data_IF_186286202650
#
_entry.id   IF_186286202650
#
_cell.length_a   1.000
_cell.length_b   1.000
_cell.length_c   1.000
_cell.angle_alpha   90.00
_cell.angle_beta   90.00
_cell.angle_gamma   90.00
#
_symmetry.space_group_name_H-M   'P 1'
#
loop_
_entity.id
_entity.type
_entity.pdbx_description
1 polymer ?
#
# COMPACT_ATOMS: atom_id res chain seq x y z
N UNK A 1 39.07 -8.40 76.89
CA UNK A 1 38.56 -9.80 76.46
C UNK A 1 37.57 -9.16 75.01
N UNK A 2 38.66 -8.96 73.74
CA UNK A 2 37.56 -8.44 72.62
C UNK A 2 37.06 -9.58 72.21
N UNK A 3 35.25 -9.07 72.06
CA UNK A 3 34.51 -9.81 70.72
C UNK A 3 33.72 -8.68 70.20
N UNK A 4 33.64 -8.31 69.07
CA UNK A 4 32.86 -8.11 67.96
C UNK A 4 31.12 -6.94 67.62
N UNK A 5 31.37 -6.42 67.41
CA UNK A 5 29.90 -5.83 66.21
C UNK A 5 30.08 -6.63 64.95
N UNK A 6 28.70 -7.02 64.62
CA UNK A 6 28.36 -6.19 63.59
C UNK A 6 26.68 -5.91 63.72
N UNK A 7 26.22 -4.51 63.14
CA UNK A 7 26.10 -3.97 62.14
C UNK A 7 25.25 -4.24 61.85
N UNK A 8 23.96 -3.07 61.01
CA UNK A 8 22.68 -3.36 60.66
C UNK A 8 22.56 -4.12 59.55
N UNK A 9 20.68 -4.97 59.62
CA UNK A 9 20.00 -5.38 58.17
C UNK A 9 20.13 -4.51 57.24
N UNK A 10 20.95 -4.73 56.10
CA UNK A 10 20.61 -4.02 54.95
C UNK A 10 19.32 -4.37 54.16
N UNK A 11 18.54 -3.16 53.85
CA UNK A 11 16.98 -3.12 53.38
C UNK A 11 17.52 -3.35 51.84
N UNK A 12 17.49 -4.34 51.48
CA UNK A 12 17.68 -4.28 49.63
C UNK A 12 16.61 -4.21 49.07
N UNK A 13 16.79 -2.74 48.67
CA UNK A 13 15.85 -2.15 47.64
C UNK A 13 15.55 -3.22 46.43
N UNK A 14 14.88 -3.85 45.62
CA UNK A 14 14.52 -4.40 44.59
C UNK A 14 14.02 -3.32 43.79
N UNK A 15 15.06 -2.76 43.46
CA UNK A 15 15.10 -1.52 41.77
C UNK A 15 15.05 -2.43 41.11
N UNK A 16 13.79 -3.08 40.25
CA UNK A 16 13.64 -3.85 39.10
C UNK A 16 13.88 -2.49 37.93
N UNK A 17 15.07 -2.72 37.21
CA UNK A 17 15.49 -2.07 36.42
C UNK A 17 14.60 -2.70 35.04
N UNK A 18 13.59 -2.05 34.47
CA UNK A 18 12.96 -2.13 33.51
C UNK A 18 13.98 -1.94 32.17
N UNK A 19 15.04 -2.12 32.23
CA UNK A 19 16.09 -1.66 31.17
C UNK A 19 15.19 -1.46 29.79
N UNK A 20 15.16 0.09 29.68
CA UNK A 20 14.75 0.18 28.44
C UNK A 20 15.25 -0.21 27.04
N UNK A 21 15.19 -1.24 26.44
CA UNK A 21 15.10 -1.94 25.26
C UNK A 21 15.06 -1.03 24.45
N UNK A 22 16.51 -0.30 23.58
CA UNK A 22 16.69 0.81 23.00
C UNK A 22 15.79 0.94 21.58
N UNK A 23 14.67 1.48 21.20
CA UNK A 23 13.86 1.17 20.06
C UNK A 23 14.36 1.49 18.87
N UNK A 24 15.49 1.34 18.58
CA UNK A 24 15.84 0.38 17.39
C UNK A 24 15.00 -1.19 17.24
N UNK A 25 13.87 -0.99 17.43
CA UNK A 25 13.33 -2.11 16.76
C UNK A 25 13.69 -2.11 15.20
N UNK A 26 15.29 -3.55 15.12
CA UNK A 26 15.57 -3.71 13.88
C UNK A 26 13.97 -3.65 12.76
N UNK A 27 13.71 -2.53 12.09
CA UNK A 27 12.90 -2.45 10.81
C UNK A 27 13.59 -4.25 10.29
N UNK A 28 12.35 -5.21 10.70
CA UNK A 28 13.05 -6.18 9.69
C UNK A 28 12.89 -5.92 8.39
N UNK A 29 13.54 -6.26 7.18
CA UNK A 29 13.16 -5.75 5.84
C UNK A 29 12.30 -6.65 5.72
N UNK A 30 11.02 -6.69 5.53
CA UNK A 30 9.99 -7.34 5.15
C UNK A 30 10.21 -7.52 3.12
N UNK A 31 10.68 -8.85 3.27
CA UNK A 31 11.32 -8.75 1.89
C UNK A 31 10.01 -8.47 1.15
N UNK A 32 10.37 -7.92 -0.15
CA UNK A 32 9.27 -8.09 -1.13
C UNK A 32 8.36 -8.86 -1.73
N UNK A 33 7.09 -8.99 -1.80
CA UNK A 33 6.47 -10.10 -1.93
C UNK A 33 7.03 -10.17 -3.38
N UNK A 34 7.02 -11.33 -3.81
CA UNK A 34 7.20 -12.49 -4.98
C UNK A 34 5.79 -11.96 -6.48
N UNK A 35 5.94 -11.18 -7.05
CA UNK A 35 5.41 -10.79 -7.92
C UNK A 35 5.03 -10.94 -9.16
N UNK A 36 3.87 -12.01 -9.70
CA UNK A 36 3.50 -11.83 -11.29
C UNK A 36 3.65 -10.51 -11.98
N UNK A 37 4.26 -10.06 -12.96
CA UNK A 37 4.39 -9.31 -14.56
C UNK A 37 3.37 -10.18 -15.39
N UNK A 38 2.28 -9.71 -15.79
CA UNK A 38 1.62 -9.37 -17.13
C UNK A 38 1.47 -8.25 -18.18
N UNK A 39 1.65 -8.62 -19.29
CA UNK A 39 1.70 -7.21 -19.89
C UNK A 39 0.95 -7.71 -21.16
N UNK A 40 -0.01 -7.25 -21.95
CA UNK A 40 -0.96 -7.12 -22.95
C UNK A 40 -1.18 -5.83 -23.83
N UNK A 41 -0.59 -5.56 -24.64
CA UNK A 41 -1.12 -4.57 -25.41
C UNK A 41 -2.30 -4.95 -26.84
N UNK A 42 -2.74 -3.57 -27.78
CA UNK A 42 -3.53 -3.80 -28.26
C UNK A 42 -3.97 -2.50 -29.50
N UNK A 43 -4.26 -2.68 -30.73
CA UNK A 43 -4.50 -1.50 -31.44
C UNK A 43 -5.92 -0.95 -31.66
N UNK A 44 -5.88 0.57 -31.35
CA UNK A 44 -7.70 0.78 -31.68
C UNK A 44 -8.84 0.36 -30.78
N UNK A 45 -8.16 -0.48 -29.85
CA UNK A 45 -9.39 -0.71 -28.52
C UNK A 45 -8.54 -0.49 -27.34
N UNK A 46 -10.03 -0.51 -26.49
CA UNK A 46 -9.71 0.16 -25.59
C UNK A 46 -10.05 -1.01 -24.20
N UNK A 47 -9.47 -1.07 -23.17
CA UNK A 47 -10.00 -2.11 -22.32
C UNK A 47 -10.89 -1.63 -21.17
N UNK A 48 -11.98 -2.62 -21.06
CA UNK A 48 -12.61 -2.77 -19.96
C UNK A 48 -12.24 -2.59 -18.88
N UNK A 49 -12.42 -1.54 -17.89
CA UNK A 49 -12.05 -1.17 -16.46
C UNK A 49 -12.93 -1.61 -15.53
N UNK A 50 -12.54 -1.81 -14.23
CA UNK A 50 -13.24 -1.90 -13.31
C UNK A 50 -13.90 -0.65 -12.94
N UNK A 51 -15.23 -0.72 -12.51
CA UNK A 51 -15.59 0.55 -11.08
C UNK A 51 -16.19 0.29 -10.50
N UNK A 52 -15.33 -0.63 -9.39
CA UNK A 52 -15.92 -1.21 -8.32
C UNK A 52 -15.10 -1.75 -7.97
N UNK A 53 -13.83 -1.09 -7.93
CA UNK A 53 -12.32 -1.83 -7.73
C UNK A 53 -11.79 -0.67 -5.96
N UNK A 54 -11.09 -1.38 -5.25
CA UNK A 54 -11.19 -0.78 -4.21
C UNK A 54 -10.77 1.22 -4.17
N UNK A 55 -10.05 1.44 -5.41
CA UNK A 55 -10.01 2.83 -5.78
C UNK A 55 -11.53 3.42 -5.96
N UNK A 56 -12.30 3.18 -6.36
CA UNK A 56 -13.77 3.76 -6.14
C UNK A 56 -14.65 3.48 -4.97
N UNK A 57 -14.31 2.36 -4.48
CA UNK A 57 -15.51 1.70 -3.52
C UNK A 57 -15.04 2.02 -2.07
N UNK A 58 -13.40 2.24 -1.93
CA UNK A 58 -13.02 2.02 -0.51
C UNK A 58 -11.75 3.07 -0.12
N UNK A 59 -11.42 3.78 -1.29
CA UNK A 59 -10.34 5.20 -1.11
C UNK A 59 -11.61 6.20 -0.17
N UNK A 60 -10.03 6.87 1.07
CA UNK A 60 -10.19 7.65 1.62
C UNK A 60 -9.77 8.93 1.06
N UNK A 61 -8.75 9.22 0.45
CA UNK A 61 -8.57 10.02 0.04
C UNK A 61 -7.03 9.97 -0.80
N UNK A 62 -7.05 10.44 -1.78
CA UNK A 62 -6.03 10.67 -2.72
C UNK A 62 -5.44 11.84 -2.37
N UNK A 63 -3.74 11.78 -3.10
CA UNK A 63 -3.25 12.85 -3.16
C UNK A 63 -1.96 12.78 -4.14
N UNK A 64 -1.44 13.87 -5.46
CA UNK A 64 -1.02 13.94 -6.41
C UNK A 64 -0.22 15.04 -6.55
N UNK A 65 1.67 14.41 -6.97
CA UNK A 65 2.05 15.26 -7.01
C UNK A 65 2.44 15.28 -8.62
N UNK A 66 2.72 16.78 -9.30
CA UNK A 66 2.71 16.62 -10.78
C UNK A 66 1.42 17.21 -11.39
N UNK A 67 1.59 18.03 -12.40
CA UNK A 67 0.49 18.04 -13.31
C UNK A 67 0.00 16.91 -13.89
N UNK A 68 -1.15 16.48 -14.03
CA UNK A 68 -1.33 15.16 -14.75
C UNK A 68 -2.22 15.72 -16.34
N UNK A 69 -2.36 16.94 -16.40
CA UNK A 69 -2.92 17.65 -17.62
C UNK A 69 -2.42 17.90 -18.99
N UNK A 70 -1.49 17.48 -19.13
CA UNK A 70 -0.65 17.79 -20.37
C UNK A 70 -1.61 17.41 -21.56
N UNK A 71 -1.25 18.19 -22.78
CA UNK A 71 -1.87 18.01 -23.64
C UNK A 71 -3.75 18.16 -23.83
N UNK A 72 -3.53 18.24 -23.07
CA UNK A 72 -5.55 18.48 -22.40
C UNK A 72 -5.90 17.38 -21.80
N UNK A 73 -5.55 16.78 -21.21
CA UNK A 73 -6.04 15.15 -20.53
C UNK A 73 -6.46 15.54 -19.18
N UNK A 74 -7.49 14.40 -18.86
CA UNK A 74 -8.74 14.87 -17.55
C UNK A 74 -7.71 14.50 -16.24
N UNK A 75 -6.53 14.68 -16.87
CA UNK A 75 -5.99 14.52 -15.09
C UNK A 75 -6.11 13.25 -14.61
N UNK A 76 -5.49 14.02 -12.57
CA UNK A 76 -5.92 12.40 -12.10
C UNK A 76 -6.75 11.86 -11.76
N UNK A 77 -7.99 12.08 -12.24
CA UNK A 77 -9.29 11.68 -11.85
C UNK A 77 -9.30 10.23 -12.93
N UNK A 78 -8.96 10.17 -14.11
CA UNK A 78 -8.41 9.38 -14.97
C UNK A 78 -8.18 7.89 -14.80
N UNK A 79 -7.68 8.23 -13.06
CA UNK A 79 -7.28 7.11 -12.65
C UNK A 79 -8.06 6.03 -11.60
N UNK A 80 -9.26 6.37 -11.66
CA UNK A 80 -10.02 5.43 -10.60
C UNK A 80 -11.52 6.16 -10.85
N UNK A 81 -11.85 6.85 -12.19
CA UNK A 81 -13.21 7.14 -12.61
C UNK A 81 -13.65 5.70 -12.98
N UNK A 82 -13.17 4.75 -13.61
CA UNK A 82 -14.04 3.62 -13.63
C UNK A 82 -14.47 3.72 -15.46
N UNK A 83 -13.84 4.46 -16.34
CA UNK A 83 -13.72 5.07 -17.35
C UNK A 83 -11.86 4.78 -18.38
N UNK A 84 -12.19 3.85 -19.22
CA UNK A 84 -10.97 3.87 -19.91
C UNK A 84 -10.88 4.91 -21.24
N UNK A 85 -12.33 5.46 -21.29
CA UNK A 85 -12.46 6.50 -22.96
C UNK A 85 -13.20 5.91 -23.77
N UNK A 86 -12.98 6.52 -24.97
CA UNK A 86 -13.94 5.82 -25.89
C UNK A 86 -12.71 5.16 -26.68
N UNK A 87 -13.57 3.82 -26.51
CA UNK A 87 -12.91 2.56 -27.47
C UNK A 87 -12.15 2.95 -28.81
N UNK A 88 -10.71 3.13 -29.11
CA UNK A 88 -11.07 3.32 -30.87
C UNK A 88 -10.46 5.58 -31.08
N UNK A 89 -9.50 5.31 -31.61
CA UNK A 89 -9.30 6.67 -32.53
C UNK A 89 -9.60 7.76 -31.38
N UNK A 90 -8.90 8.04 -30.50
CA UNK A 90 -9.27 8.99 -28.98
C UNK A 90 -7.84 9.88 -29.60
N UNK A 91 -8.40 11.32 -30.02
CA UNK A 91 -7.37 12.31 -30.21
C UNK A 91 -6.60 12.89 -28.82
N UNK A 92 -5.77 14.12 -29.25
CA UNK A 92 -5.30 14.06 -28.03
C UNK A 92 -5.40 14.57 -26.67
N UNK A 93 -5.18 13.96 -25.15
CA UNK A 93 -5.57 14.62 -24.20
C UNK A 93 -7.11 14.20 -23.49
N UNK A 94 -7.71 12.93 -24.09
CA UNK A 94 -8.93 12.01 -24.01
C UNK A 94 -9.19 12.02 -22.09
N UNK A 95 -9.73 10.96 -21.94
CA UNK A 95 -9.64 10.21 -20.58
C UNK A 95 -8.56 9.55 -20.22
N UNK A 96 -8.13 10.50 -19.54
CA UNK A 96 -6.18 9.98 -19.10
C UNK A 96 -5.81 10.70 -18.45
N UNK A 97 -4.75 10.06 -17.73
CA UNK A 97 -3.20 11.20 -16.81
C UNK A 97 -2.51 10.97 -17.55
N UNK A 98 -1.72 12.24 -17.74
CA UNK A 98 -0.74 12.07 -18.39
C UNK A 98 0.32 12.60 -16.71
N UNK A 99 1.82 11.19 -17.04
CA UNK A 99 2.77 11.06 -16.10
C UNK A 99 3.93 10.74 -16.60
N UNK A 100 4.85 10.91 -16.16
CA UNK A 100 6.29 11.12 -16.28
C UNK A 100 7.16 11.26 -14.68
N UNK A 101 8.56 10.90 -14.93
CA UNK A 101 9.26 10.71 -13.82
C UNK A 101 9.16 11.88 -12.85
N UNK A 102 8.33 12.82 -13.13
CA UNK A 102 8.17 14.05 -12.23
C UNK A 102 6.89 14.03 -11.23
N UNK A 103 6.26 12.82 -11.90
CA UNK A 103 4.95 12.74 -10.85
C UNK A 103 4.73 11.49 -9.82
N UNK A 104 3.98 11.47 -9.13
CA UNK A 104 3.40 10.41 -7.53
C UNK A 104 2.36 10.39 -8.08
N UNK A 105 1.13 9.54 -8.00
CA UNK A 105 -0.07 9.47 -7.44
C UNK A 105 -0.43 8.37 -6.16
N UNK A 106 -0.65 8.74 -4.87
CA UNK A 106 -0.76 8.40 -3.75
C UNK A 106 -2.51 7.93 -3.62
N UNK A 107 -2.95 7.05 -3.62
CA UNK A 107 -4.03 6.75 -3.01
C UNK A 107 -3.86 5.69 -1.46
N UNK A 108 -4.58 6.10 -0.40
CA UNK A 108 -5.21 6.00 0.58
C UNK A 108 -6.56 5.21 1.19
N UNK A 109 -6.96 4.09 1.29
CA UNK A 109 -7.91 2.83 1.53
C UNK A 109 -8.51 3.50 2.82
N UNK A 110 -9.87 3.51 2.96
CA UNK A 110 -10.67 3.84 4.24
C UNK A 110 -10.09 2.75 4.94
N UNK A 111 -10.50 2.56 6.37
CA UNK A 111 -10.49 1.30 7.49
C UNK A 111 -11.61 0.48 7.70
N UNK A 112 -12.35 0.50 7.36
CA UNK A 112 -13.85 -0.18 7.60
C UNK A 112 -13.56 -1.59 7.46
N UNK A 113 -12.22 -2.10 7.09
CA UNK A 113 -12.33 -3.65 7.88
C UNK A 113 -11.15 -3.51 9.17
N UNK A 114 -10.87 -2.48 9.86
CA UNK A 114 -9.80 -2.27 11.23
C UNK A 114 -8.11 -2.30 10.49
N UNK A 115 -7.72 -2.84 9.31
CA UNK A 115 -6.22 -3.56 8.92
C UNK A 115 -5.99 -3.36 7.74
N UNK A 116 -6.70 -2.44 7.14
CA UNK A 116 -6.60 -2.52 5.69
C UNK A 116 -6.92 -3.14 5.07
N UNK A 117 -6.39 -3.46 3.33
CA UNK A 117 -7.13 -4.06 2.56
C UNK A 117 -5.34 -5.46 2.22
N UNK A 118 -6.46 -7.08 2.24
CA UNK A 118 -5.81 -7.51 1.06
C UNK A 118 -5.79 -7.26 -0.14
N UNK A 119 -4.27 -7.26 -0.87
CA UNK A 119 -4.57 -6.75 -1.98
C UNK A 119 -4.56 -8.57 -3.32
N UNK A 120 -5.52 -8.53 -3.94
CA UNK A 120 -5.72 -9.99 -5.26
C UNK A 120 -4.78 -9.55 -6.33
N UNK A 121 -4.80 -8.33 -6.74
CA UNK A 121 -4.93 -7.68 -8.28
C UNK A 121 -4.16 -6.31 -7.80
N UNK A 122 -3.40 -5.53 -9.01
CA UNK A 122 -3.48 -4.74 -9.89
C UNK A 122 -2.98 -4.55 -10.84
N UNK A 123 -4.20 -4.01 -11.63
CA UNK A 123 -4.53 -3.68 -13.37
C UNK A 123 -3.99 -1.95 -13.72
N UNK A 124 -3.14 -1.63 -14.32
CA UNK A 124 -2.93 -0.51 -15.20
C UNK A 124 -2.90 -0.39 -16.32
N UNK A 125 -3.80 0.66 -17.00
CA UNK A 125 -4.44 1.15 -18.37
C UNK A 125 -3.21 2.11 -18.21
N UNK A 126 -2.91 1.95 -19.36
CA UNK A 126 -2.37 3.06 -20.98
C UNK A 126 -3.04 3.16 -22.16
N UNK A 127 -2.77 4.58 -22.33
CA UNK A 127 -3.27 4.28 -24.29
C UNK A 127 -3.33 5.83 -24.84
N UNK A 128 -3.29 6.32 -25.89
CA UNK A 128 -2.63 7.37 -26.30
C UNK A 128 -3.17 6.58 -28.17
N UNK A 129 -2.06 7.61 -28.75
CA UNK A 129 -1.68 7.52 -30.28
C UNK A 129 -0.35 5.95 -30.50
N UNK A 130 0.18 5.76 -31.55
CA UNK A 130 0.71 4.52 -32.01
C UNK A 130 1.77 3.99 -31.21
N UNK A 131 2.51 5.09 -30.85
CA UNK A 131 4.07 5.10 -29.79
C UNK A 131 3.49 5.29 -28.58
N UNK A 132 2.65 5.98 -28.06
CA UNK A 132 2.48 6.43 -26.73
C UNK A 132 1.40 5.96 -25.93
N UNK A 133 1.43 3.92 -25.95
CA UNK A 133 1.12 3.25 -25.05
C UNK A 133 2.02 2.32 -23.93
N UNK A 134 3.00 3.31 -23.69
CA UNK A 134 3.98 2.75 -22.72
C UNK A 134 3.23 3.03 -21.62
N UNK A 135 4.17 2.28 -20.77
CA UNK A 135 3.66 2.13 -18.95
C UNK A 135 4.67 2.36 -18.17
N UNK A 136 5.62 3.36 -17.59
CA UNK A 136 6.47 3.23 -16.88
C UNK A 136 6.96 3.70 -15.61
N UNK A 137 6.50 2.88 -14.18
CA UNK A 137 6.38 3.47 -12.75
C UNK A 137 6.87 2.39 -11.74
N UNK A 138 7.03 3.08 -10.76
CA UNK A 138 7.06 1.99 -9.32
C UNK A 138 6.26 1.70 -8.25
N UNK A 139 5.49 0.76 -7.77
CA UNK A 139 4.31 0.67 -7.40
C UNK A 139 4.81 0.30 -6.04
N UNK A 140 4.33 0.74 -4.97
CA UNK A 140 4.65 0.63 -4.25
C UNK A 140 3.27 0.38 -2.93
N UNK A 141 3.60 -0.21 -1.88
CA UNK A 141 2.37 0.19 -0.39
C UNK A 141 2.79 0.11 1.12
N UNK A 142 2.24 0.85 1.47
CA UNK A 142 2.12 1.10 3.35
C UNK A 142 0.85 0.34 3.82
N UNK A 143 1.45 -0.41 4.85
CA UNK A 143 0.45 -1.48 5.84
C UNK A 143 -0.55 -0.08 6.59
N UNK A 144 -1.31 -0.73 7.39
CA UNK A 144 -2.12 0.61 8.51
C UNK A 144 -1.52 0.36 9.81
N UNK A 145 -0.42 -0.47 10.23
CA UNK A 145 -0.30 -0.79 11.13
C UNK A 145 1.83 0.24 10.34
N UNK A 146 2.42 0.66 9.63
CA UNK A 146 3.35 1.49 9.19
C UNK A 146 2.87 2.39 8.15
N UNK A 147 1.88 3.53 8.26
CA UNK A 147 1.71 4.15 6.99
C UNK A 147 2.23 4.95 6.36
N UNK A 148 3.13 5.17 6.96
CA UNK A 148 4.37 5.97 6.37
C UNK A 148 5.99 5.25 5.75
N UNK A 149 6.01 3.81 5.50
CA UNK A 149 6.57 3.38 5.01
C UNK A 149 6.56 2.23 3.97
N UNK A 150 6.41 2.73 2.94
CA UNK A 150 6.75 2.25 1.81
C UNK A 150 7.53 1.15 1.29
N UNK A 151 6.98 -0.53 1.08
CA UNK A 151 7.39 -1.48 0.87
C UNK A 151 7.13 -1.91 -0.75
N UNK A 152 7.78 -1.72 -1.81
CA UNK A 152 8.33 -1.72 -3.47
C UNK A 152 7.09 -3.04 -3.43
N UNK A 153 5.94 -3.10 -4.53
CA UNK A 153 5.51 -4.40 -5.15
C UNK A 153 6.24 -4.71 -6.24
N UNK A 154 6.42 -3.63 -7.01
CA UNK A 154 7.32 -3.86 -8.83
C UNK A 154 7.56 -2.57 -9.06
N UNK A 155 8.54 -2.80 -9.92
CA UNK A 155 8.86 -2.01 -11.04
C UNK A 155 8.60 -2.15 -12.23
N UNK A 156 7.73 -1.34 -12.79
CA UNK A 156 7.11 -1.71 -14.26
C UNK A 156 7.96 -0.58 -15.37
N UNK A 157 8.52 -1.58 -16.51
CA UNK A 157 8.34 -1.05 -17.75
C UNK A 157 8.03 -2.10 -18.92
N UNK A 158 7.11 -0.80 -19.55
CA UNK A 158 6.54 -1.85 -21.19
C UNK A 158 5.99 -0.88 -21.78
N UNK A 159 7.12 -0.79 -22.90
CA UNK A 159 7.13 0.39 -24.09
C UNK A 159 6.33 0.13 -25.25
N UNK A 160 5.20 -0.07 -25.08
CA UNK A 160 4.05 -0.69 -25.68
C UNK A 160 4.13 0.04 -27.40
N UNK A 161 3.85 -0.47 -28.08
CA UNK A 161 3.90 0.40 -29.54
C UNK A 161 3.16 -0.92 -30.69
N UNK A 162 1.72 -0.24 -31.22
CA UNK A 162 1.29 -0.43 -32.52
C UNK A 162 1.32 0.12 -33.42
N UNK A 163 1.37 -0.51 -34.72
CA UNK A 163 1.37 -0.14 -35.98
C UNK A 163 -0.16 0.32 -36.76
N UNK A 164 0.08 1.48 -36.53
CA UNK A 164 -1.26 2.05 -37.10
C UNK A 164 -2.92 2.57 -36.53
N UNK A 165 -2.54 3.94 -35.94
CA UNK A 165 -3.53 4.15 -34.89
C UNK A 165 -3.05 4.18 -33.58
N UNK A 166 -3.90 3.55 -32.77
CA UNK A 166 -3.21 3.67 -31.06
C UNK A 166 -3.27 2.80 -30.60
N UNK A 167 -2.25 3.11 -29.43
CA UNK A 167 -1.72 2.44 -28.71
C UNK A 167 -2.35 2.29 -27.48
N UNK A 168 -3.19 1.11 -26.69
CA UNK A 168 -3.89 0.85 -25.54
C UNK A 168 -2.95 -0.72 -25.15
N UNK A 169 -2.57 -0.68 -23.05
CA UNK A 169 -2.02 -1.40 -22.90
C UNK A 169 -2.22 -1.46 -21.92
N UNK A 170 -2.57 -3.13 -21.36
CA UNK A 170 -2.62 -3.16 -19.67
C UNK A 170 -1.17 -4.36 -19.51
N UNK A 171 -1.06 -3.61 -17.93
CA UNK A 171 0.02 -4.34 -17.15
C UNK A 171 -1.05 -4.94 -16.00
N UNK A 172 -0.65 -6.10 -15.78
CA UNK A 172 -1.27 -6.70 -14.17
C UNK A 172 -0.41 -7.55 -13.53
N UNK A 173 -0.60 -7.65 -12.28
CA UNK A 173 0.23 -7.69 -11.03
C UNK A 173 -0.52 -8.84 -10.12
N UNK A 174 -0.10 -9.25 -9.73
CA UNK A 174 -0.34 -10.68 -9.38
C UNK A 174 0.33 -10.75 -7.62
N UNK A 175 0.16 -11.58 -6.74
CA UNK A 175 0.87 -12.82 -5.67
C UNK A 175 1.12 -13.62 -6.38
N UNK A 176 2.47 -14.73 -6.45
CA UNK A 176 2.67 -15.58 -7.11
C UNK A 176 2.43 -17.21 -6.36
N UNK A 177 1.87 -16.34 -4.99
CA UNK A 177 1.24 -17.33 -4.31
C UNK A 177 0.08 -16.99 -3.06
N UNK A 178 -0.45 -16.29 -3.08
CA UNK A 178 -1.63 -15.59 -2.21
C UNK A 178 -1.57 -14.35 -3.09
N UNK A 179 -1.90 -13.81 -2.18
CA UNK A 179 -2.50 -11.82 -1.80
C UNK A 179 -1.14 -11.18 -2.76
N UNK A 180 -1.44 -10.27 -3.55
CA UNK A 180 -0.40 -9.47 -3.70
C UNK A 180 0.55 -8.30 -2.95
N UNK A 181 -0.33 -8.08 -1.48
CA UNK A 181 0.22 -7.46 -0.28
C UNK A 181 -0.85 -7.77 0.26
N UNK A 182 -0.57 -7.63 2.11
CA UNK A 182 -1.80 -7.90 3.23
C UNK A 182 -1.58 -6.46 3.41
N UNK A 183 -2.64 -5.82 4.41
CA UNK A 183 -2.78 -5.16 5.59
C UNK A 183 -2.61 -3.92 4.85
N UNK A 184 -2.91 -3.73 3.65
CA UNK A 184 -2.44 -2.17 2.63
C UNK A 184 -3.29 -1.55 3.69
N UNK A 185 -2.57 0.04 3.40
CA UNK A 185 -3.58 0.86 4.02
C UNK A 185 -3.67 2.08 2.33
N UNK A 186 -2.27 2.27 1.80
CA UNK A 186 -2.26 3.16 1.02
C UNK A 186 -0.88 2.22 -0.07
N UNK A 187 -1.47 2.84 -1.39
CA UNK A 187 -1.07 1.71 -2.65
C UNK A 187 0.04 3.41 -3.38
N UNK A 188 0.90 3.43 -3.92
CA UNK A 188 1.59 4.85 -4.34
C UNK A 188 2.25 4.22 -5.78
N UNK A 189 2.03 4.91 -6.53
CA UNK A 189 2.98 4.62 -8.17
C UNK A 189 3.43 6.35 -8.00
N UNK A 190 4.63 5.73 -8.19
CA UNK A 190 5.93 6.80 -8.77
C UNK A 190 6.23 6.61 -10.10
N UNK A 191 5.75 7.47 -10.81
CA UNK A 191 6.07 7.66 -12.36
C UNK A 191 7.25 6.92 -12.65
N UNK A 192 7.93 7.47 -14.22
CA UNK A 192 8.82 6.77 -14.35
C UNK A 192 9.49 7.34 -15.92
N UNK A 193 10.00 8.09 -16.17
CA UNK A 193 10.80 8.15 -17.23
C UNK A 193 11.24 7.03 -18.51
N UNK A 194 11.43 7.35 -19.24
CA UNK A 194 12.33 6.38 -20.36
C UNK A 194 11.47 5.42 -21.43
N UNK A 195 9.84 6.18 -21.73
CA UNK A 195 8.77 6.14 -22.70
C UNK A 195 9.25 7.01 -23.89
N UNK A 196 8.96 6.00 -24.76
CA UNK A 196 8.65 7.19 -26.30
C UNK A 196 8.17 8.16 -25.89
N UNK A 197 8.53 9.36 -26.69
CA UNK A 197 7.97 10.74 -25.96
C UNK A 197 8.07 11.39 -24.62
N UNK A 198 8.81 10.82 -23.69
CA UNK A 198 9.18 11.61 -22.78
C UNK A 198 7.75 11.39 -21.35
N UNK A 199 6.55 10.40 -21.48
CA UNK A 199 5.38 10.57 -20.69
C UNK A 199 4.40 9.84 -21.16
N UNK A 200 3.53 9.16 -20.51
CA UNK A 200 2.14 8.29 -20.72
C UNK A 200 1.05 8.40 -20.36
N UNK A 201 -0.11 8.70 -21.26
CA UNK A 201 -1.28 9.01 -20.58
C UNK A 201 -2.20 7.39 -19.88
N UNK A 202 -2.11 7.74 -19.07
CA UNK A 202 -2.73 6.45 -18.06
C UNK A 202 -4.29 6.64 -17.99
N UNK A 203 -4.93 5.57 -18.39
CA UNK A 203 -6.31 5.12 -18.62
C UNK A 203 -7.31 4.81 -17.26
N UNK A 204 -6.49 4.38 -16.48
CA UNK A 204 -7.31 3.72 -15.21
C UNK A 204 -6.55 2.42 -14.51
N UNK A 205 -6.69 3.04 -13.03
CA UNK A 205 -5.30 2.08 -12.22
C UNK A 205 -6.76 1.50 -11.72
N UNK A 206 -6.61 0.21 -11.74
CA UNK A 206 -7.98 -0.87 -10.49
C UNK A 206 -6.94 -1.42 -9.98
N UNK A 207 -7.67 -1.02 -8.90
CA UNK A 207 -6.70 -2.01 -7.43
C UNK A 207 -7.67 -3.11 -6.75
N UNK A 208 -7.39 -4.51 -6.90
CA UNK A 208 -8.49 -5.55 -6.45
C UNK A 208 -8.28 -6.18 -4.79
N UNK A 209 -9.29 -6.33 -4.35
CA UNK A 209 -8.84 -6.80 -3.04
C UNK A 209 -10.03 -7.09 -2.23
N UNK A 210 -9.96 -7.51 -0.71
CA UNK A 210 -11.02 -7.46 0.48
C UNK A 210 -10.11 -7.06 1.55
N UNK A 211 -10.93 -6.37 2.47
CA UNK A 211 -10.92 -5.99 3.89
C UNK A 211 -10.28 -7.26 4.75
N UNK A 212 -9.45 -6.84 5.50
CA UNK A 212 -8.23 -7.38 6.15
C UNK A 212 -8.57 -7.70 7.50
N UNK A 213 -8.85 -8.95 7.52
CA UNK A 213 -9.86 -9.25 9.11
C UNK A 213 -8.85 -9.23 9.86
N UNK A 214 -9.63 -8.51 11.48
CA UNK A 214 -8.83 -7.68 12.72
C UNK A 214 -7.95 -9.54 13.33
N UNK A 215 -6.87 -9.16 14.14
CA UNK A 215 -6.78 -10.07 14.67
C UNK A 215 -7.30 -11.02 15.38
N UNK A 216 -7.73 -12.12 15.33
CA UNK A 216 -8.46 -13.09 16.53
C UNK A 216 -7.56 -12.73 17.83
N UNK A 217 -7.44 -12.69 19.04
CA UNK A 217 -6.35 -12.50 20.33
C UNK A 217 -6.48 -14.03 20.43
N UNK A 218 -5.27 -14.32 20.43
CA UNK A 218 -4.75 -15.97 20.60
C UNK A 218 -5.60 -16.49 22.00
N UNK A 219 -5.81 -17.50 22.13
CA UNK A 219 -6.13 -17.75 23.86
C UNK A 219 -5.21 -17.09 25.04
N UNK A 220 -3.94 -17.29 24.91
CA UNK A 220 -2.84 -17.19 26.09
C UNK A 220 -2.70 -15.50 26.07
N UNK A 221 -2.88 -14.51 24.63
CA UNK A 221 -2.93 -12.94 25.42
C UNK A 221 -4.12 -13.09 26.23
N UNK A 222 -5.62 -13.79 25.81
CA UNK A 222 -6.41 -13.15 26.58
C UNK A 222 -6.15 -13.84 28.16
N UNK A 223 -5.81 -15.13 28.33
CA UNK A 223 -5.17 -15.84 29.37
C UNK A 223 -4.59 -14.81 30.22
N UNK A 224 -3.46 -14.17 29.60
CA UNK A 224 -2.36 -13.17 30.48
C UNK A 224 -2.97 -11.85 30.78
N UNK A 225 -3.97 -11.37 29.63
CA UNK A 225 -5.01 -10.29 30.24
C UNK A 225 -5.84 -10.77 31.27
N UNK A 226 -6.39 -11.83 31.42
CA UNK A 226 -7.32 -12.56 32.47
C UNK A 226 -6.26 -12.19 33.88
N UNK A 227 -5.48 -13.02 33.88
CA UNK A 227 -4.49 -12.83 34.81
C UNK A 227 -4.01 -11.76 35.23
N UNK A 228 -3.66 -10.44 34.23
CA UNK A 228 -3.01 -9.24 35.08
C UNK A 228 -4.35 -8.81 35.75
N UNK A 229 -5.75 -9.23 34.96
CA UNK A 229 -6.53 -8.58 36.08
C UNK A 229 -7.01 -9.01 37.21
N UNK A 230 -7.02 -9.97 37.25
CA UNK A 230 -7.01 -10.54 38.76
C UNK A 230 -5.50 -10.42 39.25
N UNK A 231 -5.35 -10.44 38.92
CA UNK A 231 -3.48 -10.01 40.33
C UNK A 231 -3.66 -8.59 40.30
N UNK A 232 -4.52 -7.67 40.03
CA UNK A 232 -4.86 -6.63 40.18
C UNK A 232 -5.93 -5.86 40.84
N UNK A 233 -7.37 -7.08 40.90
CA UNK A 233 -8.33 -7.20 41.74
C UNK A 233 -7.96 -7.84 43.01
N UNK A 234 -6.70 -8.36 43.01
CA UNK A 234 -6.75 -9.53 43.98
C UNK A 234 -5.82 -8.14 44.95
N UNK A 235 -4.69 -7.63 44.65
CA UNK A 235 -3.67 -6.22 45.34
C UNK A 235 -5.09 -5.32 45.72
N UNK A 236 -5.88 -4.85 44.94
CA UNK A 236 -7.38 -3.96 45.20
C UNK A 236 -7.97 -4.51 46.81
N UNK A 237 -8.04 -5.78 46.56
CA UNK A 237 -8.66 -6.17 47.65
C UNK A 237 -8.10 -6.21 49.00
N UNK A 238 -6.83 -6.42 48.61
CA UNK A 238 -5.65 -6.48 50.12
C UNK A 238 -5.36 -5.17 50.29
N UNK A 239 -5.88 -3.68 49.97
CA UNK A 239 -5.75 -2.26 50.29
C UNK A 239 -6.74 -2.09 50.90
N UNK A 240 -7.97 -2.82 50.91
CA UNK A 240 -9.32 -2.57 51.65
C UNK A 240 -9.01 -2.90 53.11
N UNK A 241 -8.88 -3.91 53.31
CA UNK A 241 -8.21 -4.29 54.60
C UNK A 241 -7.19 -4.15 55.66
N UNK A 242 -6.80 -3.26 55.02
CA UNK A 242 -5.26 -2.83 55.97
C UNK A 242 -5.92 -1.35 56.19
#
# INVERSE_FOLDING_TARGET
MKIHHPAPLLMLSLLAALAAVPEEALAATVPAPAVNISTAQQANVGYAVASDDLLQTHLATSSFEGDFRKEGANGAVAFNNGVYGGQGNQGNGGESATADGSHTATFTFDTVGGQGYNLSAINTYAGWDGNRGGQAYVVSYATAAAPTTFIELATVFFNATTRGGNTNSRVGLTGSGGWLATNVQTVRFQFSNGLDYGYAGYRELDVFGVAAAAPVPEPSQVAMLLAGMGLLAARARRKRVA
#
